data_IF_593572271201
#
_entry.id   IF_593572271201
#
_cell.length_a   1.000
_cell.length_b   1.000
_cell.length_c   1.000
_cell.angle_alpha   90.00
_cell.angle_beta   90.00
_cell.angle_gamma   90.00
#
_symmetry.space_group_name_H-M   'P 1'
#
loop_
_entity.id
_entity.type
_entity.pdbx_description
1 polymer ?
#
# COMPACT_ATOMS: atom_id res chain seq x y z
N UNK A 1 30.38 5.78 -6.57
CA UNK A 1 29.06 5.42 -6.19
C UNK A 1 29.65 4.52 -4.73
N UNK A 2 29.82 6.01 -3.27
CA UNK A 2 29.83 4.85 -2.28
C UNK A 2 29.30 4.74 -1.19
N UNK A 3 30.09 3.56 -0.81
CA UNK A 3 28.91 2.63 0.43
C UNK A 3 28.53 3.52 1.02
N UNK A 4 29.12 4.78 1.62
CA UNK A 4 28.42 5.70 2.29
C UNK A 4 26.84 6.25 1.80
N UNK A 5 27.17 7.00 0.77
CA UNK A 5 25.88 7.47 0.07
C UNK A 5 24.93 6.28 -0.32
N UNK A 6 25.17 4.56 -0.39
CA UNK A 6 24.23 3.93 -0.46
C UNK A 6 23.65 3.43 1.08
N UNK A 7 24.18 3.74 2.11
CA UNK A 7 23.89 3.86 3.69
C UNK A 7 23.34 4.79 4.18
N UNK A 8 23.33 6.09 3.62
CA UNK A 8 22.69 6.85 4.15
C UNK A 8 21.34 7.20 3.32
N UNK A 9 21.33 6.47 2.05
CA UNK A 9 19.78 6.48 1.27
C UNK A 9 18.86 5.66 1.91
N UNK A 10 19.93 4.52 1.91
CA UNK A 10 18.87 3.24 3.05
C UNK A 10 18.15 3.96 4.41
N UNK A 11 18.76 4.72 4.88
CA UNK A 11 18.88 5.46 6.25
C UNK A 11 17.43 6.21 5.76
N UNK A 12 17.67 6.86 5.03
CA UNK A 12 16.45 8.28 4.41
C UNK A 12 15.43 7.23 4.37
N UNK A 13 15.07 6.55 3.58
CA UNK A 13 14.17 5.78 3.21
C UNK A 13 13.91 5.18 3.96
N UNK A 14 14.01 4.70 5.23
CA UNK A 14 13.47 3.97 6.75
C UNK A 14 12.96 5.16 7.40
N UNK A 15 13.86 6.12 7.44
CA UNK A 15 12.70 7.23 7.81
C UNK A 15 11.53 7.98 7.38
N UNK A 16 11.87 8.03 5.75
CA UNK A 16 10.49 8.04 5.00
C UNK A 16 9.39 7.33 5.45
N UNK A 17 9.69 5.69 5.85
CA UNK A 17 8.99 5.37 6.13
C UNK A 17 8.16 5.12 7.23
N UNK A 18 8.85 5.31 8.15
CA UNK A 18 8.48 5.30 9.66
C UNK A 18 7.67 6.83 10.24
N UNK A 19 7.91 7.85 8.67
CA UNK A 19 7.41 9.06 8.44
C UNK A 19 6.13 8.94 8.52
N UNK A 20 5.77 8.38 7.21
CA UNK A 20 5.15 7.51 6.69
C UNK A 20 3.76 7.01 7.48
N UNK A 21 4.78 6.28 8.53
CA UNK A 21 3.73 4.97 8.90
C UNK A 21 3.16 5.37 10.21
N UNK A 22 4.26 6.79 11.30
CA UNK A 22 4.12 7.73 12.05
C UNK A 22 2.97 8.87 11.97
N UNK A 23 2.89 9.19 10.15
CA UNK A 23 1.36 10.25 10.00
C UNK A 23 0.36 9.53 9.67
N UNK A 24 0.44 8.05 9.50
CA UNK A 24 -0.65 6.90 9.21
C UNK A 24 -1.39 6.57 10.65
N UNK A 25 -0.35 6.28 11.64
CA UNK A 25 -1.42 6.39 13.13
C UNK A 25 -2.17 7.59 13.47
N UNK A 26 -1.57 9.02 13.32
CA UNK A 26 -2.16 9.91 13.87
C UNK A 26 -3.14 10.48 12.96
N UNK A 27 -3.34 10.19 11.57
CA UNK A 27 -4.26 10.76 10.84
C UNK A 27 -5.53 9.54 10.27
N UNK A 28 -6.13 8.68 11.36
CA UNK A 28 -7.25 7.63 11.47
C UNK A 28 -9.26 8.96 11.41
N UNK A 29 -8.93 9.36 10.42
CA UNK A 29 -9.87 10.14 10.17
C UNK A 29 -10.94 9.57 9.32
N UNK A 30 -12.01 9.05 9.17
CA UNK A 30 -12.71 8.24 8.36
C UNK A 30 -12.35 9.13 6.45
N UNK A 31 -12.06 8.26 6.37
CA UNK A 31 -12.21 8.02 4.42
C UNK A 31 -12.97 7.53 4.10
N UNK A 32 -13.96 8.43 3.12
CA UNK A 32 -14.83 7.92 2.16
C UNK A 32 -14.39 6.56 1.16
N UNK A 33 -14.84 5.04 1.29
CA UNK A 33 -14.39 3.99 0.16
C UNK A 33 -15.49 3.76 -0.59
N UNK A 34 -15.64 3.90 -1.73
CA UNK A 34 -17.10 3.10 -2.62
C UNK A 34 -15.99 1.24 -2.62
N UNK A 35 -16.51 0.35 -2.06
CA UNK A 35 -16.55 -0.67 -2.21
C UNK A 35 -17.00 -1.43 -2.84
N UNK A 36 -16.61 -2.23 -3.68
CA UNK A 36 -17.86 -3.26 -4.63
C UNK A 36 -17.78 -4.27 -3.18
N UNK A 37 -19.16 -4.81 -3.33
CA UNK A 37 -19.88 -5.57 -2.70
C UNK A 37 -19.14 -7.06 -2.60
N UNK A 38 -18.56 -7.68 -3.94
CA UNK A 38 -17.07 -8.53 -3.90
C UNK A 38 -15.67 -8.57 -3.50
N UNK A 39 -15.11 -7.41 -3.49
CA UNK A 39 -13.85 -7.35 -2.65
C UNK A 39 -13.80 -7.79 -1.26
N UNK A 40 -12.72 -8.18 -0.89
CA UNK A 40 -12.54 -8.24 0.66
C UNK A 40 -11.33 -7.24 0.96
N UNK A 41 -11.45 -6.15 1.53
CA UNK A 41 -10.72 -5.63 2.56
C UNK A 41 -10.45 -5.56 3.77
N UNK A 42 -9.48 -5.83 4.68
CA UNK A 42 -8.92 -6.18 5.94
C UNK A 42 -7.94 -5.76 6.46
N UNK A 43 -8.34 -4.63 7.96
CA UNK A 43 -7.13 -3.93 8.25
C UNK A 43 -6.43 -3.45 7.21
N UNK A 44 -6.73 -2.70 6.09
CA UNK A 44 -5.71 -1.61 5.59
C UNK A 44 -6.58 -0.19 5.44
N UNK A 45 -5.54 0.80 4.87
CA UNK A 45 -6.26 1.96 4.69
C UNK A 45 -5.98 2.00 3.14
N UNK A 46 -6.79 2.97 2.45
CA UNK A 46 -6.99 3.14 1.33
C UNK A 46 -7.32 4.48 1.24
N UNK A 47 -6.62 5.12 0.47
CA UNK A 47 -6.53 6.94 0.64
C UNK A 47 -7.11 7.26 -0.82
N UNK A 48 -7.70 7.97 -1.77
CA UNK A 48 -8.38 9.07 -2.31
C UNK A 48 -8.50 8.44 -3.52
N UNK A 49 -9.74 8.25 -4.22
CA UNK A 49 -9.84 7.78 -5.78
C UNK A 49 -9.25 6.35 -5.97
N UNK A 50 -9.18 5.95 -4.71
CA UNK A 50 -8.13 4.31 -5.00
C UNK A 50 -9.96 3.13 -5.79
N UNK A 51 -9.08 2.60 -6.64
CA UNK A 51 -10.34 1.14 -7.16
C UNK A 51 -9.88 0.21 -7.08
N UNK A 52 -10.84 -0.06 -5.78
CA UNK A 52 -10.61 -2.21 -5.88
C UNK A 52 -11.43 -3.26 -6.58
N UNK A 53 -11.41 -3.38 -7.68
CA UNK A 53 -12.21 -3.91 -8.40
C UNK A 53 -12.52 -5.40 -7.59
N UNK A 54 -13.73 -6.07 -8.54
CA UNK A 54 -14.17 -7.15 -7.94
C UNK A 54 -13.31 -8.30 -7.42
N UNK A 55 -13.44 -9.39 -6.54
CA UNK A 55 -12.61 -10.29 -6.33
C UNK A 55 -11.04 -10.08 -5.58
N UNK A 56 -10.83 -8.80 -5.38
CA UNK A 56 -9.68 -8.61 -5.06
C UNK A 56 -9.78 -8.91 -3.56
N UNK A 57 -8.45 -8.99 -3.39
CA UNK A 57 -8.04 -9.09 -1.71
C UNK A 57 -7.25 -8.63 -1.00
N UNK A 58 -7.52 -7.54 -0.35
CA UNK A 58 -6.38 -6.58 0.44
C UNK A 58 -6.30 -6.93 1.93
N UNK A 59 -5.28 -6.86 2.43
CA UNK A 59 -4.82 -7.14 3.74
C UNK A 59 -3.59 -6.48 4.63
N UNK A 60 -3.93 -5.58 5.52
CA UNK A 60 -3.10 -5.27 6.15
C UNK A 60 -1.91 -4.73 5.15
N UNK A 61 -2.40 -3.54 4.46
CA UNK A 61 -2.36 -3.09 2.61
C UNK A 61 -2.27 -1.53 3.61
N UNK A 62 -1.44 -0.44 2.34
CA UNK A 62 -1.74 0.67 2.82
C UNK A 62 -2.04 0.92 0.99
N UNK A 63 -3.42 1.74 0.54
CA UNK A 63 -3.53 1.75 -0.88
C UNK A 63 -3.67 3.52 -1.10
N UNK A 64 -1.82 4.11 -1.58
CA UNK A 64 -2.19 5.26 -1.83
C UNK A 64 -2.79 6.07 -2.86
N UNK A 65 -3.03 7.14 -2.86
CA UNK A 65 -3.96 8.09 -3.51
C UNK A 65 -4.20 7.65 -5.13
N UNK A 66 -5.45 7.30 -5.98
CA UNK A 66 -5.95 6.98 -7.43
C UNK A 66 -5.01 5.93 -7.59
N UNK A 67 -4.94 4.89 -7.05
CA UNK A 67 -4.59 3.63 -7.53
C UNK A 67 -5.45 2.61 -8.10
N UNK A 68 -4.91 1.96 -8.21
CA UNK A 68 -6.21 0.83 -9.07
C UNK A 68 -5.63 -0.45 -8.69
N UNK A 69 -6.46 -1.13 -8.15
CA UNK A 69 -5.93 -2.83 -7.40
C UNK A 69 -7.35 -3.40 -8.52
N UNK A 70 -6.79 -4.46 -9.63
CA UNK A 70 -7.41 -5.30 -10.62
C UNK A 70 -8.22 -5.74 -10.12
N UNK A 71 -8.89 -6.44 -10.93
CA UNK A 71 -9.66 -7.97 -10.88
C UNK A 71 -9.33 -9.20 -10.03
N UNK A 72 -9.16 -9.87 -9.08
CA UNK A 72 -9.04 -11.03 -8.33
C UNK A 72 -7.16 -10.62 -7.94
N UNK A 73 -6.89 -9.09 -7.77
CA UNK A 73 -5.54 -9.46 -7.21
C UNK A 73 -5.67 -9.43 -5.68
N UNK A 74 -4.25 -10.19 -5.44
CA UNK A 74 -4.22 -10.49 -3.99
C UNK A 74 -2.77 -9.73 -3.39
N UNK A 75 -3.13 -8.93 -2.11
CA UNK A 75 -2.41 -8.13 -1.70
C UNK A 75 -2.36 -8.46 -0.01
N UNK A 76 -1.09 -8.32 0.51
CA UNK A 76 -0.93 -8.74 1.98
C UNK A 76 0.73 -7.99 2.44
N UNK A 77 0.33 -7.25 3.30
CA UNK A 77 1.53 -6.25 3.80
C UNK A 77 2.55 -5.76 2.82
N UNK A 78 1.51 -4.65 2.00
CA UNK A 78 2.06 -3.81 1.03
C UNK A 78 1.59 -2.64 1.34
N UNK A 79 2.41 -1.62 0.49
CA UNK A 79 2.59 0.00 0.53
C UNK A 79 2.30 0.26 -0.67
N UNK A 80 1.24 0.61 -1.49
CA UNK A 80 1.36 1.10 -2.94
C UNK A 80 1.44 2.57 -2.44
N UNK A 81 2.40 3.33 -3.73
CA UNK A 81 2.16 4.45 -3.99
C UNK A 81 1.42 5.21 -4.59
N UNK A 82 1.06 6.56 -4.31
CA UNK A 82 -0.37 7.42 -5.70
C UNK A 82 0.33 6.74 -6.66
N UNK A 83 -0.69 7.01 -7.54
CA UNK A 83 -0.91 6.58 -8.71
C UNK A 83 -0.33 5.15 -9.71
N UNK A 84 -0.41 4.59 -8.44
CA UNK A 84 -0.18 3.04 -8.75
C UNK A 84 -1.32 2.17 -9.44
N UNK A 85 -0.85 0.56 -9.98
CA UNK A 85 -1.55 -0.12 -10.75
C UNK A 85 -1.46 -1.51 -10.70
N UNK A 86 -1.86 -2.08 -10.03
CA UNK A 86 -1.80 -4.03 -10.20
C UNK A 86 -2.66 -4.37 -10.83
N UNK A 87 -1.94 -4.75 -11.77
CA UNK A 87 -2.71 -5.72 -13.01
C UNK A 87 -3.32 -7.16 -12.26
N UNK A 88 -4.84 -7.37 -13.07
CA UNK A 88 -5.16 -8.70 -12.48
C UNK A 88 -3.98 -9.80 -12.53
N UNK A 89 -4.53 -11.08 -12.16
CA UNK A 89 -3.84 -12.24 -12.13
C UNK A 89 -2.28 -11.87 -10.81
N UNK A 90 -2.44 -10.85 -10.30
CA UNK A 90 -0.94 -10.28 -9.56
C UNK A 90 -1.09 -10.79 -8.30
N UNK A 91 -0.12 -11.78 -7.65
CA UNK A 91 -0.42 -11.68 -5.78
C UNK A 91 0.79 -11.72 -5.18
N UNK A 92 0.73 -10.49 -4.09
CA UNK A 92 2.04 -9.68 -3.48
C UNK A 92 1.61 -10.07 -2.54
N UNK A 93 2.82 -11.06 -1.54
CA UNK A 93 2.59 -11.51 0.02
C UNK A 93 3.93 -10.92 0.45
N UNK A 94 3.92 -10.35 1.40
CA UNK A 94 5.40 -9.37 2.19
C UNK A 94 5.01 -9.80 4.00
N UNK A 95 6.18 -9.57 4.49
CA UNK A 95 6.00 -9.68 5.95
C UNK A 95 5.53 -8.84 6.94
N UNK A 96 5.30 -8.81 7.56
CA UNK A 96 4.79 -7.12 8.62
C UNK A 96 6.05 -6.79 9.21
N UNK A 97 6.83 -6.98 9.40
CA UNK A 97 8.07 -6.50 9.54
C UNK A 97 8.71 -6.03 8.64
N UNK A 98 8.57 -6.19 7.42
CA UNK A 98 9.07 -5.78 6.25
C UNK A 98 8.39 -5.82 5.44
N UNK A 99 7.51 -5.09 4.99
CA UNK A 99 6.82 -4.77 4.04
C UNK A 99 6.84 -4.46 2.44
N UNK A 100 6.75 -4.75 1.80
CA UNK A 100 6.75 -4.38 0.48
C UNK A 100 6.20 -3.27 -0.13
N UNK A 101 7.03 -2.32 -1.21
CA UNK A 101 6.70 -0.91 -1.42
C UNK A 101 6.81 -0.85 -2.70
N UNK A 102 5.72 -0.59 -3.55
CA UNK A 102 5.96 -0.49 -4.73
C UNK A 102 5.53 1.00 -5.00
N UNK A 103 6.13 1.37 -6.06
CA UNK A 103 5.89 2.73 -6.40
C UNK A 103 5.44 2.91 -8.24
#
# INVERSE_FOLDING_TARGET
MDYIFLMNLKLLFHLTIKFYFYFYLNNLKEMQIKYLFTSIVKNSVIFRNVKIQKNAVVENCIIGDNSIVEEGVHLKNIILEADCRISRDTTLISSPENPMIIS
#
